data_IF_236909323206
#
_entry.id   IF_236909323206
#
_cell.length_a   1.000
_cell.length_b   1.000
_cell.length_c   1.000
_cell.angle_alpha   90.00
_cell.angle_beta   90.00
_cell.angle_gamma   90.00
#
_symmetry.space_group_name_H-M   'P 1'
#
loop_
_entity.id
_entity.type
_entity.pdbx_description
1 polymer ?
#
# COMPACT_ATOMS: atom_id res chain seq x y z
N UNK A 1 27.67 -1.68 27.31
CA UNK A 1 26.60 -0.41 27.35
C UNK A 1 26.18 -0.01 26.36
N UNK A 2 25.38 -1.03 25.60
CA UNK A 2 24.45 -0.65 24.50
C UNK A 2 23.38 -1.90 24.08
N UNK A 3 23.18 -2.38 25.11
CA UNK A 3 22.16 -4.20 25.05
C UNK A 3 21.23 -3.94 25.18
N UNK A 4 20.12 -2.68 25.33
CA UNK A 4 18.54 -2.82 26.03
C UNK A 4 17.84 -2.55 24.56
N UNK A 5 18.15 -1.95 23.80
CA UNK A 5 17.74 -1.94 22.25
C UNK A 5 17.48 -3.34 21.76
N UNK A 6 17.09 -4.09 22.49
CA UNK A 6 17.02 -5.20 21.81
C UNK A 6 15.90 -6.54 22.13
N UNK A 7 15.26 -6.24 24.28
CA UNK A 7 14.95 -7.14 24.69
C UNK A 7 13.11 -6.55 24.83
N UNK A 8 12.76 -5.94 24.04
CA UNK A 8 11.22 -4.89 23.64
C UNK A 8 11.19 -5.71 22.45
N UNK A 9 12.29 -5.94 21.39
CA UNK A 9 11.92 -5.97 19.73
C UNK A 9 12.42 -7.53 19.03
N UNK A 10 12.44 -8.85 20.33
CA UNK A 10 12.43 -9.79 20.75
C UNK A 10 11.13 -10.75 20.09
N UNK A 11 9.72 -10.66 19.50
CA UNK A 11 8.64 -11.03 18.50
C UNK A 11 9.51 -11.20 16.91
N UNK A 12 10.76 -11.08 16.55
CA UNK A 12 11.24 -11.65 14.81
C UNK A 12 12.16 -12.51 15.32
N UNK A 13 12.20 -13.69 15.29
CA UNK A 13 12.79 -15.04 14.71
C UNK A 13 12.74 -16.14 15.83
N UNK A 14 11.76 -16.81 15.41
CA UNK A 14 11.76 -17.91 14.89
C UNK A 14 10.48 -19.20 14.63
N UNK A 15 10.03 -19.65 13.95
CA UNK A 15 9.08 -20.88 13.16
C UNK A 15 7.65 -21.11 14.26
N UNK A 16 6.84 -20.70 13.42
CA UNK A 16 5.60 -21.98 13.47
C UNK A 16 4.94 -22.43 14.65
N UNK A 17 3.83 -21.75 15.01
CA UNK A 17 2.61 -22.63 15.06
C UNK A 17 2.03 -21.36 15.67
N UNK A 18 0.60 -20.85 15.04
CA UNK A 18 -0.93 -19.98 15.89
C UNK A 18 -0.85 -18.90 16.05
N UNK A 19 -2.04 -18.51 15.47
CA UNK A 19 -2.87 -17.20 16.00
C UNK A 19 -2.73 -15.69 15.50
N UNK A 20 -2.46 -15.56 14.81
CA UNK A 20 -3.21 -13.37 14.16
C UNK A 20 -3.84 -12.87 15.67
N UNK A 21 -3.86 -13.61 16.36
CA UNK A 21 -4.68 -12.91 17.46
C UNK A 21 -3.58 -11.65 18.70
N UNK A 22 -2.00 -11.54 18.75
CA UNK A 22 -1.01 -10.93 19.13
C UNK A 22 -0.50 -10.16 18.68
N UNK A 23 -0.95 -9.42 17.70
CA UNK A 23 -0.74 -7.97 17.33
C UNK A 23 -1.55 -6.69 17.52
N UNK A 24 -2.23 -6.92 18.34
CA UNK A 24 -2.75 -6.07 19.53
C UNK A 24 -3.37 -6.50 20.66
N UNK A 25 -2.96 -6.78 21.36
CA UNK A 25 -3.07 -7.06 22.61
C UNK A 25 -2.51 -5.60 23.28
N UNK A 26 -3.44 -5.22 24.12
CA UNK A 26 -2.84 -3.84 24.39
C UNK A 26 -2.40 -4.20 25.86
N UNK A 27 -1.38 -2.93 26.32
CA UNK A 27 -0.58 -3.84 27.24
C UNK A 27 -1.23 -4.16 28.28
N UNK A 28 -1.04 -5.36 29.05
CA UNK A 28 -2.09 -5.45 30.24
C UNK A 28 -2.15 -3.97 31.00
N UNK A 29 -2.91 -3.91 32.08
CA UNK A 29 -3.23 -2.84 32.90
C UNK A 29 -3.35 -3.32 33.75
N UNK A 30 -2.45 -2.94 35.16
CA UNK A 30 -2.05 -3.33 36.40
C UNK A 30 -2.53 -2.50 37.32
N UNK A 31 -3.30 -2.57 38.67
CA UNK A 31 -4.26 -1.73 39.60
C UNK A 31 -2.69 -1.43 40.55
N UNK A 32 -1.63 -0.60 40.26
CA UNK A 32 -0.69 0.04 41.36
C UNK A 32 -1.27 1.15 42.36
N UNK A 33 -1.73 0.98 43.70
CA UNK A 33 -2.00 2.37 44.69
C UNK A 33 -3.49 2.48 43.93
N UNK A 34 -4.35 1.63 43.41
CA UNK A 34 -5.80 2.24 43.10
C UNK A 34 -6.12 2.62 41.85
N UNK A 35 -4.38 2.76 41.15
CA UNK A 35 -5.07 3.31 39.39
C UNK A 35 -4.44 2.42 38.70
N UNK A 36 -5.26 2.65 37.73
CA UNK A 36 -4.93 1.62 36.25
C UNK A 36 -3.94 1.90 35.67
N UNK A 37 -2.42 1.32 35.69
CA UNK A 37 -1.30 2.02 35.12
C UNK A 37 -1.08 0.72 34.09
N UNK A 38 0.14 0.78 33.10
CA UNK A 38 0.18 -0.38 31.66
C UNK A 38 1.27 -0.75 32.29
N UNK A 39 1.03 -2.23 32.33
CA UNK A 39 2.21 -3.57 32.85
C UNK A 39 3.79 -2.75 31.91
N UNK A 40 4.48 -2.81 33.28
CA UNK A 40 5.73 -2.85 32.60
C UNK A 40 6.37 -3.56 32.28
N UNK A 41 6.85 -3.32 30.72
CA UNK A 41 8.21 -4.45 30.01
C UNK A 41 9.14 -4.82 31.04
N UNK A 42 9.67 -6.20 31.16
CA UNK A 42 10.90 -6.83 32.07
C UNK A 42 11.72 -7.36 31.37
N UNK A 43 13.16 -6.94 32.22
CA UNK A 43 14.32 -7.40 31.32
C UNK A 43 15.21 -8.72 32.44
N UNK A 44 15.85 -9.66 31.68
CA UNK A 44 16.54 -10.82 32.68
C UNK A 44 17.70 -9.86 33.78
N UNK A 45 17.90 -9.83 34.51
CA UNK A 45 19.09 -8.87 35.31
C UNK A 45 20.59 -9.64 34.43
N UNK A 46 21.56 -8.55 34.11
CA UNK A 46 22.52 -8.50 32.76
C UNK A 46 23.10 -9.45 33.94
N UNK A 47 23.36 -9.00 34.95
CA UNK A 47 24.84 -9.72 35.80
C UNK A 47 24.77 -11.22 35.45
N UNK A 48 23.19 -11.54 35.90
CA UNK A 48 23.10 -13.36 35.66
C UNK A 48 23.22 -13.70 34.68
N UNK A 49 22.78 -13.18 33.97
CA UNK A 49 22.51 -13.76 32.16
C UNK A 49 24.10 -14.22 31.61
N UNK A 50 24.99 -12.72 32.01
CA UNK A 50 26.89 -13.20 31.85
C UNK A 50 27.29 -13.76 32.55
N UNK A 51 26.83 -13.74 33.82
CA UNK A 51 27.42 -15.32 34.49
C UNK A 51 27.00 -16.51 33.89
N UNK A 52 26.11 -16.97 33.60
CA UNK A 52 25.74 -18.18 32.88
C UNK A 52 26.03 -18.31 31.46
N UNK A 53 26.37 -17.16 30.64
CA UNK A 53 27.25 -17.31 29.01
C UNK A 53 28.45 -17.28 29.50
N UNK A 54 29.08 -17.20 30.48
CA UNK A 54 30.62 -17.05 30.97
C UNK A 54 30.74 -18.99 31.48
N UNK A 55 29.75 -19.54 32.15
CA UNK A 55 30.08 -20.86 32.43
C UNK A 55 29.52 -21.73 31.35
N UNK A 56 28.86 -21.23 30.02
CA UNK A 56 28.63 -21.78 28.82
C UNK A 56 27.64 -22.56 28.64
N UNK A 57 26.65 -22.10 29.41
CA UNK A 57 25.33 -22.53 29.48
C UNK A 57 24.22 -22.03 28.53
N UNK A 58 23.47 -23.04 27.37
CA UNK A 58 22.65 -22.62 26.52
C UNK A 58 21.10 -22.37 27.25
N UNK A 59 20.76 -21.36 26.73
CA UNK A 59 18.88 -20.79 27.47
C UNK A 59 18.18 -21.85 26.40
N UNK A 60 17.26 -22.61 27.89
CA UNK A 60 16.44 -23.24 27.58
C UNK A 60 16.50 -24.89 27.69
N UNK A 61 18.17 -24.97 26.95
CA UNK A 61 18.52 -26.72 27.01
C UNK A 61 18.67 -26.94 28.65
N UNK A 62 19.64 -25.81 29.41
CA UNK A 62 20.31 -26.29 30.14
C UNK A 62 20.12 -25.41 31.34
N UNK A 63 19.45 -24.35 31.28
CA UNK A 63 18.59 -22.65 32.24
C UNK A 63 17.38 -22.71 31.76
N UNK A 64 16.47 -23.11 32.52
CA UNK A 64 14.93 -22.85 32.72
C UNK A 64 14.78 -21.57 32.60
N UNK A 65 14.04 -20.68 31.57
CA UNK A 65 14.50 -19.24 31.51
C UNK A 65 13.38 -18.34 32.75
N UNK A 66 12.15 -19.47 32.87
CA UNK A 66 10.92 -18.66 33.61
C UNK A 66 11.49 -18.38 35.47
N UNK A 67 12.91 -19.06 35.74
CA UNK A 67 13.77 -18.87 36.94
C UNK A 67 14.39 -17.67 36.92
N UNK A 68 14.60 -17.35 35.85
CA UNK A 68 15.71 -16.40 36.16
C UNK A 68 15.10 -14.86 36.80
N UNK A 69 16.19 -14.39 37.25
CA UNK A 69 15.47 -12.94 38.37
C UNK A 69 14.97 -12.05 37.42
N UNK A 70 13.87 -10.96 37.02
CA UNK A 70 13.99 -9.93 36.12
C UNK A 70 14.35 -8.93 37.11
N UNK A 71 14.81 -7.48 36.42
CA UNK A 71 14.33 -6.33 36.71
C UNK A 71 13.59 -5.39 35.53
N UNK A 72 13.38 -4.41 36.36
CA UNK A 72 12.72 -3.47 35.43
C UNK A 72 13.66 -2.73 34.54
N UNK A 73 13.34 -2.10 33.04
CA UNK A 73 14.10 -1.33 32.99
C UNK A 73 14.22 0.22 33.55
N UNK A 74 15.77 0.27 33.66
CA UNK A 74 16.43 1.18 34.67
C UNK A 74 16.59 2.38 34.12
N UNK A 75 16.97 2.30 32.31
CA UNK A 75 16.76 3.62 32.03
C UNK A 75 15.66 4.38 31.09
N UNK A 76 14.20 4.30 32.02
CA UNK A 76 13.09 4.19 31.20
C UNK A 76 12.79 3.77 29.96
N UNK A 77 11.31 4.34 29.52
CA UNK A 77 11.02 3.46 27.97
C UNK A 77 11.01 4.69 27.65
N UNK A 78 11.90 4.77 25.94
CA UNK A 78 11.22 5.75 24.56
C UNK A 78 10.66 4.33 23.46
N UNK A 79 9.00 4.80 23.87
CA UNK A 79 8.49 4.45 22.51
C UNK A 79 9.36 5.15 21.17
N UNK A 80 9.62 4.46 20.26
CA UNK A 80 9.37 5.29 18.91
C UNK A 80 8.25 5.54 18.49
N UNK A 81 8.02 6.88 18.69
CA UNK A 81 6.86 7.24 17.70
C UNK A 81 7.07 7.83 16.10
N UNK A 82 8.69 7.53 15.79
CA UNK A 82 9.29 7.67 14.89
C UNK A 82 8.28 7.04 13.42
N UNK A 83 7.52 8.24 13.24
CA UNK A 83 7.10 8.01 11.48
C UNK A 83 8.33 8.47 11.00
N UNK A 84 9.11 7.61 10.13
CA UNK A 84 9.27 7.50 8.96
C UNK A 84 8.56 8.63 8.16
N UNK A 85 8.85 9.75 8.05
CA UNK A 85 8.38 10.05 6.68
C UNK A 85 9.97 10.02 5.72
N UNK A 86 9.27 9.20 5.04
CA UNK A 86 10.50 8.56 3.99
C UNK A 86 10.02 10.21 2.60
N UNK A 87 10.81 11.20 2.77
CA UNK A 87 10.70 11.70 1.42
C UNK A 87 9.70 12.67 1.64
N UNK A 88 10.24 14.12 1.69
CA UNK A 88 9.25 14.91 1.53
C UNK A 88 9.21 15.16 -0.29
N UNK A 89 8.53 14.38 -0.85
CA UNK A 89 7.73 14.22 -2.18
C UNK A 89 6.62 15.41 -2.13
N UNK A 90 6.51 15.76 -3.49
CA UNK A 90 5.98 16.86 -3.72
C UNK A 90 4.12 16.66 -2.87
N UNK A 91 3.37 15.26 -3.01
CA UNK A 91 2.43 14.81 -2.00
C UNK A 91 2.47 15.02 -0.47
N UNK A 92 3.71 14.89 0.04
CA UNK A 92 3.99 15.44 1.58
C UNK A 92 4.41 16.68 1.51
N UNK A 93 4.47 17.37 0.99
CA UNK A 93 4.94 19.18 0.97
C UNK A 93 3.50 20.25 1.00
N UNK A 94 2.82 19.33 -0.22
CA UNK A 94 1.65 20.22 -0.68
C UNK A 94 0.18 19.65 -0.13
N UNK A 95 0.30 18.38 0.85
CA UNK A 95 -0.85 17.31 0.72
C UNK A 95 -1.30 16.72 -0.45
N UNK A 96 -2.17 15.50 -0.04
CA UNK A 96 -2.45 14.23 -0.44
C UNK A 96 -3.65 14.51 -1.72
N UNK A 97 -4.31 15.79 -1.10
CA UNK A 97 -5.55 16.35 -2.21
C UNK A 97 -5.23 17.09 -2.96
N UNK A 98 -4.56 17.64 -2.80
CA UNK A 98 -4.00 19.18 -3.80
C UNK A 98 -3.10 18.71 -4.87
N UNK A 99 -1.98 17.86 -4.19
CA UNK A 99 -0.95 17.03 -5.73
C UNK A 99 -2.20 16.12 -6.43
N UNK A 100 -3.13 15.24 -6.07
CA UNK A 100 -4.04 14.18 -6.64
C UNK A 100 -4.91 15.21 -7.65
N UNK A 101 -5.44 16.24 -7.46
CA UNK A 101 -6.40 16.78 -8.02
C UNK A 101 -5.86 17.28 -9.03
N UNK A 102 -3.96 18.24 -8.88
CA UNK A 102 -3.49 19.04 -9.98
C UNK A 102 -3.26 17.90 -10.63
N UNK A 103 -2.74 16.52 -10.54
CA UNK A 103 -2.39 15.72 -11.57
C UNK A 103 -2.86 15.32 -12.01
N UNK A 104 -4.26 15.09 -12.26
CA UNK A 104 -5.73 14.67 -12.85
C UNK A 104 -6.09 15.58 -14.20
N UNK A 105 -6.05 16.96 -13.12
CA UNK A 105 -6.27 18.44 -14.07
C UNK A 105 -5.18 18.62 -15.09
N UNK A 106 -3.98 18.13 -14.69
CA UNK A 106 -2.28 18.26 -15.67
C UNK A 106 -2.61 17.35 -16.99
N UNK A 107 -3.25 15.99 -16.35
CA UNK A 107 -3.68 14.72 -17.00
C UNK A 107 -4.27 14.87 -18.05
N UNK A 108 -6.21 15.64 -17.32
CA UNK A 108 -7.09 15.93 -18.59
C UNK A 108 -6.48 16.60 -19.58
N UNK A 109 -5.66 18.07 -19.41
CA UNK A 109 -5.29 18.86 -19.78
C UNK A 109 -4.29 18.50 -21.28
N UNK A 110 -3.18 17.79 -20.86
CA UNK A 110 -2.39 16.43 -21.84
C UNK A 110 -3.33 15.65 -22.77
N UNK A 111 -4.24 15.06 -21.82
CA UNK A 111 -4.99 14.42 -23.21
C UNK A 111 -5.86 15.00 -23.53
N UNK A 112 -6.50 16.19 -23.51
CA UNK A 112 -7.41 16.86 -24.29
C UNK A 112 -6.41 17.59 -25.41
N UNK A 113 -5.36 18.37 -25.24
CA UNK A 113 -4.36 18.60 -26.11
C UNK A 113 -3.89 17.37 -27.66
N UNK A 114 -3.82 16.38 -26.58
CA UNK A 114 -3.48 15.17 -27.59
C UNK A 114 -4.17 14.95 -28.66
N UNK A 115 -5.97 14.98 -28.75
CA UNK A 115 -6.45 15.10 -29.80
C UNK A 115 -6.62 15.96 -30.73
N UNK A 116 -5.63 16.77 -30.53
CA UNK A 116 -4.75 18.05 -31.47
C UNK A 116 -3.83 18.19 -32.18
N UNK A 117 -3.45 16.53 -31.78
CA UNK A 117 -1.71 16.28 -32.57
C UNK A 117 -2.06 16.39 -33.98
N UNK A 118 -0.97 17.27 -34.56
CA UNK A 118 -1.10 16.83 -36.01
C UNK A 118 0.42 16.20 -36.65
N UNK A 119 1.58 15.99 -35.97
CA UNK A 119 2.62 15.26 -35.99
C UNK A 119 2.70 13.95 -35.17
N UNK A 120 3.07 12.89 -35.35
CA UNK A 120 3.69 11.85 -34.31
C UNK A 120 4.40 12.07 -33.15
N UNK A 121 5.17 13.11 -33.38
CA UNK A 121 6.28 13.06 -32.41
C UNK A 121 5.30 13.86 -31.49
N UNK A 122 4.41 14.93 -32.06
CA UNK A 122 3.64 15.64 -30.64
C UNK A 122 2.97 14.57 -30.58
N UNK A 123 2.28 14.04 -30.05
CA UNK A 123 1.37 13.21 -30.31
C UNK A 123 2.36 11.78 -29.54
N UNK A 124 3.62 11.30 -29.50
CA UNK A 124 4.18 10.50 -28.87
C UNK A 124 4.61 11.48 -27.15
N UNK A 125 5.25 12.57 -27.30
CA UNK A 125 5.29 13.52 -26.14
C UNK A 125 3.97 13.44 -25.52
N UNK A 126 2.85 13.94 -26.20
CA UNK A 126 1.83 14.10 -25.15
C UNK A 126 1.23 12.85 -24.49
N UNK A 127 1.17 11.42 -25.17
CA UNK A 127 1.44 10.52 -24.78
C UNK A 127 2.36 10.33 -23.16
N UNK A 128 3.42 10.20 -23.73
CA UNK A 128 4.08 10.19 -22.36
C UNK A 128 4.02 11.32 -21.02
N UNK A 129 3.67 12.02 -21.19
CA UNK A 129 3.28 12.82 -19.79
C UNK A 129 1.30 12.45 -19.74
N UNK A 130 0.63 12.19 -20.39
CA UNK A 130 -0.84 11.56 -19.89
C UNK A 130 -0.09 10.06 -19.42
N UNK A 131 0.90 9.50 -19.66
CA UNK A 131 1.32 8.01 -18.85
C UNK A 131 1.74 8.48 -17.62
N UNK A 132 3.00 9.66 -17.76
CA UNK A 132 3.46 9.92 -16.09
C UNK A 132 1.99 9.94 -14.95
N UNK A 133 1.02 11.24 -15.57
CA UNK A 133 -0.36 11.52 -15.21
C UNK A 133 -0.60 10.44 -14.37
N UNK A 134 -0.71 9.55 -15.35
CA UNK A 134 -1.99 8.18 -14.78
C UNK A 134 -1.10 7.22 -13.57
N UNK A 135 0.19 7.35 -13.95
CA UNK A 135 0.69 6.64 -12.95
C UNK A 135 0.79 7.27 -11.10
N UNK A 136 1.09 8.86 -11.82
CA UNK A 136 0.87 9.53 -10.46
C UNK A 136 -0.49 9.64 -9.89
N UNK A 137 -1.29 9.88 -10.49
CA UNK A 137 -2.64 9.90 -10.04
C UNK A 137 -2.86 8.55 -9.47
N UNK A 138 -2.66 7.53 -9.77
CA UNK A 138 -2.59 5.61 -9.41
C UNK A 138 -2.32 5.80 -8.26
N UNK A 139 -0.92 6.04 -7.86
CA UNK A 139 -0.34 5.64 -6.86
C UNK A 139 -0.45 7.07 -5.56
N UNK A 140 -1.19 8.40 -5.62
CA UNK A 140 -1.50 9.55 -5.30
C UNK A 140 -2.73 8.64 -4.58
N UNK A 141 -4.18 8.15 -5.57
CA UNK A 141 -5.30 7.85 -4.81
C UNK A 141 -5.03 6.82 -3.83
N UNK A 142 -3.83 5.78 -4.19
CA UNK A 142 -4.12 4.80 -3.28
C UNK A 142 -3.14 4.91 -1.82
N UNK A 143 -2.39 5.83 -1.75
CA UNK A 143 -1.80 6.46 -0.77
C UNK A 143 -2.79 7.42 0.34
N UNK A 144 -3.56 8.11 -0.38
CA UNK A 144 -4.76 8.69 -0.04
C UNK A 144 -5.93 8.28 0.67
N UNK A 145 -6.13 7.00 0.06
CA UNK A 145 -7.32 6.38 0.76
C UNK A 145 -6.57 5.05 1.70
N UNK A 146 -5.51 5.02 1.69
CA UNK A 146 -4.89 4.06 2.35
C UNK A 146 -4.45 4.52 3.91
N UNK A 147 -4.18 5.88 4.16
CA UNK A 147 -4.26 6.94 5.25
C UNK A 147 -5.25 7.38 5.66
N UNK A 148 -6.11 7.40 4.61
CA UNK A 148 -7.75 7.38 5.41
C UNK A 148 -8.78 6.24 5.89
N UNK A 149 -8.34 5.13 5.49
CA UNK A 149 -8.86 3.89 5.86
C UNK A 149 -7.85 3.54 6.37
N UNK A 150 -8.53 2.69 8.02
CA UNK A 150 -8.25 1.86 8.77
C UNK A 150 -8.65 0.28 8.64
N UNK A 151 -7.40 -0.94 9.61
CA UNK A 151 -7.90 -2.03 9.34
C UNK A 151 -7.93 -2.75 7.99
N UNK A 152 -9.31 -3.81 7.59
CA UNK A 152 -9.64 -4.75 7.28
C UNK A 152 -10.31 -3.59 5.89
N UNK A 153 -10.78 -2.32 6.13
CA UNK A 153 -11.50 -2.09 5.19
C UNK A 153 -10.32 -1.03 4.16
N UNK A 154 -8.76 -0.71 5.07
CA UNK A 154 -7.93 -0.45 3.86
C UNK A 154 -7.81 -1.58 3.34
N UNK A 155 -7.81 -2.80 3.19
CA UNK A 155 -7.29 -4.24 2.53
C UNK A 155 -8.03 -4.24 1.33
N UNK A 156 -9.31 -3.98 2.11
CA UNK A 156 -10.44 -4.13 0.78
C UNK A 156 -10.43 -2.90 -0.58
N UNK A 157 -10.24 -1.64 0.28
CA UNK A 157 -9.87 -0.58 -1.02
C UNK A 157 -8.65 -0.49 -1.62
N UNK A 158 -7.43 -0.97 -0.85
CA UNK A 158 -6.76 -1.50 -1.75
C UNK A 158 -6.16 -2.22 -2.50
N UNK A 159 -7.00 -3.57 -2.90
CA UNK A 159 -6.84 -4.47 -3.31
C UNK A 159 -7.99 -4.82 -4.38
N UNK A 160 -8.95 -4.44 -3.58
CA UNK A 160 -10.49 -4.75 -4.43
C UNK A 160 -10.85 -3.24 -4.90
N UNK A 161 -11.13 -2.44 -4.00
CA UNK A 161 -11.77 -1.07 -4.50
C UNK A 161 -10.80 -0.39 -5.57
N UNK A 162 -9.69 0.11 -5.50
CA UNK A 162 -9.12 0.71 -6.29
C UNK A 162 -8.88 -0.48 -7.60
N UNK A 163 -8.51 -1.61 -7.31
CA UNK A 163 -8.56 -2.48 -8.83
C UNK A 163 -9.87 -2.30 -9.75
N UNK A 164 -10.76 -2.68 -9.25
CA UNK A 164 -11.83 -2.76 -9.50
C UNK A 164 -12.29 -1.67 -10.53
N UNK A 165 -12.15 -0.66 -9.46
CA UNK A 165 -12.52 1.01 -11.00
C UNK A 165 -11.39 1.07 -12.16
N UNK A 166 -10.34 0.23 -12.35
CA UNK A 166 -9.53 0.10 -13.64
C UNK A 166 -10.31 -0.86 -14.38
N UNK A 167 -10.85 -2.33 -13.69
CA UNK A 167 -11.19 -3.34 -14.78
C UNK A 167 -12.47 -2.58 -15.47
N UNK A 168 -12.93 -1.70 -14.56
CA UNK A 168 -14.51 -1.09 -14.92
C UNK A 168 -14.68 0.32 -15.84
N UNK A 169 -13.30 0.37 -16.07
CA UNK A 169 -12.46 1.30 -17.14
C UNK A 169 -12.12 0.70 -18.15
N UNK A 170 -11.99 -0.47 -17.80
CA UNK A 170 -10.77 -1.23 -19.08
C UNK A 170 -11.86 -1.80 -19.85
N UNK A 171 -13.42 -2.34 -19.34
CA UNK A 171 -14.08 -3.68 -19.71
C UNK A 171 -15.22 -1.85 -20.83
N UNK A 172 -15.31 -0.86 -19.97
CA UNK A 172 -15.94 0.27 -21.03
C UNK A 172 -15.55 0.58 -22.07
N UNK A 173 -14.21 0.91 -22.29
CA UNK A 173 -13.09 1.01 -23.27
C UNK A 173 -13.54 0.36 -24.72
N UNK A 174 -13.30 -0.93 -24.50
CA UNK A 174 -13.94 -1.66 -25.95
C UNK A 174 -15.46 -1.49 -26.21
N UNK A 175 -16.18 -1.20 -25.35
CA UNK A 175 -17.66 -0.62 -25.66
C UNK A 175 -17.62 0.76 -26.40
N UNK A 176 -17.48 1.74 -25.68
CA UNK A 176 -16.75 2.91 -26.17
C UNK A 176 -16.35 2.77 -27.74
N UNK A 177 -15.32 2.20 -28.22
CA UNK A 177 -14.68 2.12 -29.05
C UNK A 177 -15.76 1.30 -30.26
N UNK A 178 -16.64 0.66 -29.86
CA UNK A 178 -16.93 -0.25 -30.76
C UNK A 178 -18.39 0.85 -31.35
N UNK A 179 -18.57 1.98 -30.39
CA UNK A 179 -19.72 2.90 -30.74
C UNK A 179 -19.09 4.19 -32.01
N UNK A 180 -18.00 4.28 -31.04
CA UNK A 180 -16.76 5.43 -31.89
C UNK A 180 -15.88 4.85 -32.31
N UNK A 181 -15.82 4.91 -33.49
CA UNK A 181 -14.66 4.09 -34.61
C UNK A 181 -13.33 4.69 -34.43
N UNK A 182 -14.12 6.50 -34.56
CA UNK A 182 -12.78 7.99 -34.85
C UNK A 182 -11.90 7.43 -33.45
N UNK A 183 -10.42 7.75 -33.96
CA UNK A 183 -9.63 7.50 -31.70
C UNK A 183 -9.67 8.78 -31.59
N UNK A 184 -9.68 10.09 -32.87
CA UNK A 184 -10.28 11.37 -31.96
C UNK A 184 -11.58 11.41 -31.24
N UNK A 185 -12.43 11.33 -31.15
CA UNK A 185 -13.55 10.78 -30.68
C UNK A 185 -13.93 9.61 -29.69
N UNK A 186 -13.00 8.63 -29.57
CA UNK A 186 -12.86 8.10 -28.58
C UNK A 186 -11.93 8.71 -27.33
N UNK A 187 -11.23 9.16 -28.11
CA UNK A 187 -9.91 10.42 -27.00
C UNK A 187 -10.90 11.46 -26.31
N UNK A 188 -11.97 12.06 -26.77
CA UNK A 188 -12.75 13.40 -26.63
C UNK A 188 -13.99 12.41 -25.54
N UNK A 189 -14.22 11.13 -25.97
CA UNK A 189 -15.26 10.36 -25.03
C UNK A 189 -14.15 10.20 -23.83
N UNK A 190 -13.04 9.88 -23.63
CA UNK A 190 -12.30 8.99 -22.52
C UNK A 190 -12.18 10.33 -21.59
N UNK A 191 -11.89 11.67 -22.17
CA UNK A 191 -11.41 12.83 -21.53
C UNK A 191 -12.60 13.15 -20.77
N UNK A 192 -13.81 13.31 -21.15
CA UNK A 192 -14.69 13.46 -21.05
C UNK A 192 -15.46 12.99 -18.89
N UNK A 193 -15.24 11.83 -18.80
CA UNK A 193 -15.30 11.46 -17.10
C UNK A 193 -14.40 12.34 -16.23
N UNK A 194 -13.13 12.88 -17.01
CA UNK A 194 -12.18 13.52 -16.12
C UNK A 194 -12.62 14.97 -15.90
N UNK A 195 -13.92 15.35 -16.39
CA UNK A 195 -14.37 16.48 -15.95
C UNK A 195 -15.33 16.40 -14.27
N UNK A 196 -15.31 14.98 -14.75
CA UNK A 196 -16.26 14.71 -13.03
C UNK A 196 -15.53 14.64 -11.98
N UNK A 197 -14.64 15.04 -11.91
CA UNK A 197 -13.74 15.15 -10.62
C UNK A 197 -13.79 16.42 -9.94
N UNK A 198 -14.12 17.63 -10.57
CA UNK A 198 -14.54 18.96 -10.01
C UNK A 198 -15.15 19.05 -8.77
N UNK A 199 -16.76 17.93 -9.04
CA UNK A 199 -17.25 18.00 -7.71
C UNK A 199 -16.85 17.22 -6.78
N UNK A 200 -15.82 16.63 -6.87
CA UNK A 200 -15.04 14.90 -6.31
C UNK A 200 -14.18 15.83 -5.25
N UNK A 201 -13.81 17.35 -5.05
CA UNK A 201 -12.94 18.27 -4.56
C UNK A 201 -13.41 18.06 -3.10
N UNK A 202 -14.81 18.21 -3.30
CA UNK A 202 -16.18 18.40 -2.25
C UNK A 202 -16.18 17.43 -1.25
N UNK A 203 -16.30 16.57 -1.92
CA UNK A 203 -16.51 15.10 -1.50
C UNK A 203 -15.39 14.40 -0.32
N UNK A 204 -13.73 14.59 -1.27
CA UNK A 204 -12.94 13.82 -0.81
C UNK A 204 -11.88 15.07 0.71
N UNK A 205 -11.89 13.66 1.46
CA UNK A 205 -11.50 15.19 2.85
C UNK A 205 -10.16 14.92 2.50
N UNK A 206 -8.92 16.09 3.08
CA UNK A 206 -7.37 15.29 3.27
C UNK A 206 -7.05 14.31 4.00
N UNK A 207 -5.21 13.79 3.59
CA UNK A 207 -5.44 13.27 4.79
C UNK A 207 -5.05 13.23 6.11
N UNK A 208 -6.20 12.45 7.16
CA UNK A 208 -5.84 13.13 8.80
C UNK A 208 -4.28 12.95 9.18
N UNK A 209 -3.85 11.93 8.82
CA UNK A 209 -2.20 11.61 8.97
C UNK A 209 -1.30 12.83 8.45
N UNK A 210 -1.58 13.37 7.11
CA UNK A 210 -0.80 14.05 6.97
C UNK A 210 -1.21 15.56 8.00
N UNK A 211 -2.22 15.85 7.91
CA UNK A 211 -2.39 17.41 8.72
C UNK A 211 -1.83 16.78 10.31
N UNK A 212 -1.79 15.92 10.95
CA UNK A 212 -1.12 15.43 12.06
C UNK A 212 -0.11 15.75 12.20
N UNK A 213 1.00 15.52 10.49
CA UNK A 213 2.35 16.06 10.75
C UNK A 213 2.70 16.71 9.96
N UNK A 214 1.55 18.23 10.16
CA UNK A 214 1.74 19.41 9.22
C UNK A 214 1.45 20.08 11.12
N UNK A 215 1.20 19.85 12.02
CA UNK A 215 0.88 20.37 12.66
C UNK A 215 -0.82 20.92 12.99
N UNK A 216 -1.49 20.40 12.00
CA UNK A 216 -3.18 20.60 12.09
C UNK A 216 -3.90 19.93 12.48
N UNK A 217 -3.71 20.23 13.66
CA UNK A 217 -4.86 19.02 14.48
C UNK A 217 -6.31 19.48 14.55
N UNK A 218 -6.82 20.19 14.64
CA UNK A 218 -8.24 20.64 14.57
C UNK A 218 -8.25 20.68 13.04
N UNK A 219 -7.85 20.32 11.88
CA UNK A 219 -8.34 20.22 11.13
C UNK A 219 -8.46 18.28 10.33
N UNK A 220 -7.73 18.19 11.13
CA UNK A 220 -7.36 16.70 11.73
C UNK A 220 -8.61 16.02 12.32
N UNK A 221 -8.86 16.49 13.13
CA UNK A 221 -10.47 16.27 14.20
C UNK A 221 -11.39 16.59 13.73
N UNK A 222 -11.87 17.36 12.70
CA UNK A 222 -12.76 17.55 12.15
C UNK A 222 -13.55 16.59 11.23
N UNK A 223 -12.28 16.23 10.46
CA UNK A 223 -12.42 15.25 9.51
C UNK A 223 -12.69 13.83 10.52
N UNK A 224 -12.03 13.27 11.20
CA UNK A 224 -12.06 11.93 12.35
C UNK A 224 -13.97 11.60 12.73
N UNK A 225 -14.02 13.29 13.26
CA UNK A 225 -15.57 13.33 13.67
C UNK A 225 -16.56 13.29 13.05
N UNK A 226 -16.72 14.16 11.51
CA UNK A 226 -17.13 13.67 10.82
C UNK A 226 -17.17 12.16 10.36
N UNK A 227 -16.11 11.43 9.99
CA UNK A 227 -16.32 10.26 9.60
C UNK A 227 -16.68 9.31 10.72
N UNK A 228 -16.72 9.57 12.34
CA UNK A 228 -16.95 8.93 12.97
C UNK A 228 -18.84 9.02 13.44
N UNK A 229 -19.09 10.41 13.33
CA UNK A 229 -20.48 10.26 13.08
C UNK A 229 -21.65 9.88 12.13
N UNK A 230 -21.01 9.41 10.61
CA UNK A 230 -21.47 8.86 9.67
C UNK A 230 -21.27 7.25 10.16
N UNK A 231 -20.46 6.57 10.92
CA UNK A 231 -20.07 5.43 11.22
C UNK A 231 -20.67 5.20 12.81
N UNK A 232 -22.15 6.38 13.09
CA UNK A 232 -22.21 6.48 14.35
C UNK A 232 -21.55 5.34 15.77
N UNK A 233 -20.25 6.22 15.55
CA UNK A 233 -19.16 5.73 16.66
C UNK A 233 -19.05 6.95 17.71
N UNK A 234 -19.28 6.63 19.09
CA UNK A 234 -18.95 7.41 20.13
C UNK A 234 -17.61 7.87 20.46
N UNK A 235 -17.12 9.50 20.08
CA UNK A 235 -16.21 9.83 19.99
C UNK A 235 -15.58 10.54 21.29
N UNK A 236 -14.51 10.52 21.53
CA UNK A 236 -14.08 10.95 23.03
C UNK A 236 -14.09 12.96 22.81
N UNK A 237 -14.43 13.82 23.59
CA UNK A 237 -14.13 15.11 22.91
C UNK A 237 -12.75 16.10 22.48
N UNK A 238 -11.65 14.87 22.81
CA UNK A 238 -10.32 15.59 22.33
C UNK A 238 -9.50 14.13 21.88
N UNK A 239 -9.33 13.78 20.60
CA UNK A 239 -9.02 12.40 20.04
C UNK A 239 -7.28 12.51 20.34
N UNK A 240 -6.42 13.61 20.22
CA UNK A 240 -5.20 14.54 19.55
C UNK A 240 -4.36 15.07 20.79
N UNK A 241 -5.06 14.85 21.95
CA UNK A 241 -4.69 15.77 23.28
C UNK A 241 -3.34 15.65 23.52
N UNK A 242 -2.51 14.63 23.24
CA UNK A 242 -0.83 14.30 23.29
C UNK A 242 -0.35 14.99 22.27
N UNK A 243 -0.58 14.80 20.81
CA UNK A 243 -0.06 15.42 19.70
C UNK A 243 0.77 17.15 19.76
N UNK A 244 -0.64 18.18 20.47
CA UNK A 244 -0.76 18.91 20.55
C UNK A 244 0.18 19.82 21.93
N UNK A 245 0.65 18.69 22.77
CA UNK A 245 1.98 18.89 23.64
C UNK A 245 3.09 18.60 23.64
N UNK A 246 3.51 17.79 22.45
CA UNK A 246 4.48 17.29 22.19
C UNK A 246 5.28 18.19 21.10
N UNK A 247 4.44 19.08 20.35
CA UNK A 247 5.38 20.00 19.31
C UNK A 247 5.91 20.85 19.80
N UNK A 248 5.68 21.51 20.68
CA UNK A 248 6.29 22.55 21.52
C UNK A 248 7.64 22.58 21.42
N UNK A 249 8.31 21.20 21.70
CA UNK A 249 9.51 20.79 22.17
C UNK A 249 10.34 19.60 21.44
N UNK A 250 9.51 19.33 20.17
CA UNK A 250 9.77 18.60 19.16
C UNK A 250 11.15 19.28 18.43
N UNK A 251 12.05 18.89 18.10
CA UNK A 251 13.70 19.22 17.31
C UNK A 251 13.44 18.93 15.78
N UNK A 252 13.50 19.60 15.00
CA UNK A 252 13.27 20.15 13.48
C UNK A 252 13.57 18.42 13.17
N UNK A 253 12.93 17.59 12.18
CA UNK A 253 12.86 15.89 12.43
C UNK A 253 13.94 15.89 11.25
N UNK A 254 14.74 15.47 11.39
CA UNK A 254 15.77 15.62 10.06
C UNK A 254 15.21 15.54 8.46
N UNK A 255 16.11 15.91 7.62
CA UNK A 255 15.31 15.67 6.22
C UNK A 255 15.75 14.54 5.89
N UNK A 256 14.83 13.32 5.82
CA UNK A 256 15.53 11.67 5.30
C UNK A 256 14.90 12.06 4.00
N UNK A 257 16.43 11.75 3.34
CA UNK A 257 16.80 11.33 1.39
C UNK A 257 16.40 10.64 0.80
N UNK A 258 15.99 10.92 -0.10
CA UNK A 258 15.89 8.64 -0.99
C UNK A 258 16.78 8.24 -0.50
N UNK A 259 18.33 8.62 -0.86
CA UNK A 259 19.27 8.34 -1.07
C UNK A 259 19.39 7.17 0.46
N UNK A 260 18.63 7.62 1.34
CA UNK A 260 18.65 7.13 2.87
C UNK A 260 17.93 5.41 2.93
N UNK A 261 17.26 5.62 1.81
CA UNK A 261 16.34 4.21 1.70
C UNK A 261 17.53 3.37 1.06
N UNK A 262 18.89 3.80 0.29
CA UNK A 262 19.64 2.93 0.41
C UNK A 262 20.86 2.31 0.65
N UNK A 263 21.04 3.41 1.72
CA UNK A 263 22.31 3.89 2.73
C UNK A 263 21.78 2.47 3.85
N UNK A 264 20.47 1.96 4.58
CA UNK A 264 20.49 0.96 5.40
C UNK A 264 20.42 -0.04 4.78
N UNK A 265 21.26 -1.01 5.01
CA UNK A 265 20.71 -2.61 3.79
C UNK A 265 19.82 -3.35 4.37
N UNK A 266 18.87 -3.11 5.82
CA UNK A 266 17.41 -4.12 5.26
C UNK A 266 16.66 -3.06 4.22
N UNK A 267 16.61 -2.15 4.33
CA UNK A 267 15.93 -1.23 3.66
C UNK A 267 16.07 -1.25 2.10
N UNK A 268 17.27 -1.37 2.04
CA UNK A 268 17.82 -1.97 0.73
C UNK A 268 17.34 -3.06 0.05
N UNK A 269 17.29 -4.08 0.73
CA UNK A 269 17.25 -5.06 0.25
C UNK A 269 15.59 -5.79 -0.04
N UNK A 270 14.82 -4.79 1.32
CA UNK A 270 13.46 -4.73 0.88
C UNK A 270 12.81 -4.00 -0.41
N UNK A 271 13.61 -2.44 -0.49
CA UNK A 271 13.42 -1.86 -1.51
C UNK A 271 13.72 -2.37 -3.29
N UNK A 272 14.80 -3.16 -2.89
CA UNK A 272 15.29 -3.36 -4.58
C UNK A 272 14.53 -4.85 -4.63
N UNK A 273 14.03 -5.73 -3.57
CA UNK A 273 12.60 -7.23 -3.93
C UNK A 273 11.83 -5.83 -4.49
N UNK A 274 11.04 -4.93 -3.72
CA UNK A 274 9.84 -4.98 -4.58
C UNK A 274 9.94 -3.93 -5.81
N UNK A 275 11.13 -3.06 -6.47
CA UNK A 275 11.18 -2.71 -7.41
C UNK A 275 10.99 -3.80 -8.36
N UNK A 276 11.99 -4.93 -8.05
CA UNK A 276 12.31 -6.25 -9.09
C UNK A 276 10.70 -6.75 -9.21
N UNK A 277 9.89 -7.32 -8.60
CA UNK A 277 8.74 -7.55 -8.62
C UNK A 277 7.94 -6.76 -9.30
N UNK A 278 7.87 -5.19 -8.89
CA UNK A 278 7.11 -4.57 -9.46
C UNK A 278 7.04 -4.32 -11.35
N UNK A 279 8.21 -4.25 -11.47
CA UNK A 279 8.73 -4.10 -12.74
C UNK A 279 8.04 -6.01 -13.45
N UNK A 280 8.99 -6.83 -13.01
CA UNK A 280 8.35 -8.14 -13.55
C UNK A 280 6.76 -8.10 -13.55
N UNK A 281 5.91 -7.49 -13.12
CA UNK A 281 4.46 -7.60 -12.55
C UNK A 281 3.81 -6.93 -13.80
N UNK A 282 4.61 -5.63 -13.93
CA UNK A 282 4.04 -4.47 -15.04
C UNK A 282 4.58 -5.05 -16.20
N UNK A 283 5.76 -5.56 -16.60
CA UNK A 283 6.04 -6.18 -17.96
C UNK A 283 5.13 -7.13 -18.17
N UNK A 284 4.95 -7.95 -17.48
CA UNK A 284 4.01 -9.33 -17.75
C UNK A 284 2.42 -8.97 -17.79
N UNK A 285 1.73 -8.12 -17.28
CA UNK A 285 0.81 -7.38 -17.20
C UNK A 285 1.06 -6.82 -18.26
N UNK A 286 1.80 -5.93 -19.02
CA UNK A 286 1.02 -5.24 -20.39
C UNK A 286 1.64 -6.12 -21.33
N UNK A 287 2.36 -7.04 -21.57
CA UNK A 287 2.96 -7.92 -22.20
C UNK A 287 1.75 -8.89 -22.68
N UNK A 288 1.04 -9.20 -21.38
CA UNK A 288 -0.09 -10.09 -21.95
C UNK A 288 -1.39 -8.88 -22.63
N UNK A 289 -1.84 -7.59 -22.12
CA UNK A 289 -2.66 -6.98 -22.61
C UNK A 289 -2.12 -6.00 -23.74
N UNK A 290 -1.17 -6.34 -24.24
CA UNK A 290 -0.57 -5.53 -25.62
C UNK A 290 -0.83 -7.02 -26.57
N UNK A 291 -0.59 -8.30 -26.83
CA UNK A 291 -0.68 -9.66 -27.07
C UNK A 291 -2.25 -9.55 -27.13
N UNK A 292 -3.22 -9.61 -26.37
CA UNK A 292 -4.91 -10.09 -26.32
C UNK A 292 -5.25 -9.40 -27.86
N UNK A 293 -5.01 -8.57 -28.27
CA UNK A 293 -5.53 -7.82 -29.62
C UNK A 293 -4.88 -8.59 -30.93
N UNK A 294 -4.18 -9.23 -30.65
CA UNK A 294 -3.97 -10.62 -31.67
C UNK A 294 -4.55 -12.26 -31.55
N UNK A 295 -4.95 -12.31 -30.48
CA UNK A 295 -5.11 -13.34 -30.41
C UNK A 295 -6.70 -13.60 -31.45
N UNK A 296 -7.94 -13.04 -31.91
CA UNK A 296 -9.00 -13.08 -32.00
C UNK A 296 -9.52 -12.27 -33.19
N UNK A 297 -9.94 -12.58 -34.53
CA UNK A 297 -10.85 -11.72 -35.48
C UNK A 297 -11.11 -10.61 -34.87
N UNK A 298 -11.39 -10.60 -33.53
CA UNK A 298 -12.42 -9.31 -33.06
C UNK A 298 -11.67 -8.86 -32.11
N UNK A 299 -10.80 -7.43 -32.07
CA UNK A 299 -10.22 -6.84 -31.45
C UNK A 299 -10.88 -6.18 -29.97
N UNK A 300 -12.28 -6.00 -29.91
CA UNK A 300 -13.16 -5.35 -29.03
C UNK A 300 -13.74 -6.52 -28.26
N UNK A 301 -13.75 -7.66 -28.62
CA UNK A 301 -14.18 -8.88 -28.19
C UNK A 301 -13.15 -9.51 -26.91
N UNK A 302 -12.23 -9.72 -27.34
CA UNK A 302 -10.92 -10.08 -26.89
C UNK A 302 -10.64 -8.77 -25.67
N UNK A 303 -10.44 -7.96 -26.07
CA UNK A 303 -10.16 -6.75 -24.63
C UNK A 303 -11.21 -7.04 -23.92
N UNK A 304 -12.48 -6.98 -24.25
CA UNK A 304 -13.59 -7.15 -23.15
C UNK A 304 -13.06 -8.21 -22.03
N UNK A 305 -13.08 -9.74 -23.14
CA UNK A 305 -12.81 -10.58 -22.47
C UNK A 305 -11.93 -10.83 -21.21
N UNK A 306 -10.67 -10.01 -21.86
CA UNK A 306 -9.20 -9.45 -20.35
C UNK A 306 -9.75 -8.78 -19.93
N UNK A 307 -10.78 -7.61 -19.87
CA UNK A 307 -11.11 -7.09 -18.92
C UNK A 307 -12.08 -7.41 -17.69
N UNK A 308 -13.09 -8.37 -18.62
CA UNK A 308 -14.01 -9.07 -17.73
C UNK A 308 -13.37 -10.14 -16.44
N UNK A 309 -11.83 -10.97 -17.35
CA UNK A 309 -11.44 -11.29 -16.30
C UNK A 309 -10.77 -10.98 -15.15
N UNK A 310 -10.62 -9.71 -14.74
CA UNK A 310 -9.39 -9.14 -14.09
C UNK A 310 -10.50 -8.68 -13.33
N UNK A 311 -12.11 -9.03 -12.71
CA UNK A 311 -12.75 -8.75 -11.68
C UNK A 311 -13.20 -9.96 -10.79
N UNK A 312 -12.94 -11.36 -11.75
CA UNK A 312 -12.87 -12.65 -9.97
C UNK A 312 -11.39 -12.52 -10.07
N UNK A 313 -10.68 -11.86 -10.66
CA UNK A 313 -8.96 -12.07 -10.01
C UNK A 313 -9.12 -11.04 -9.24
N UNK A 314 -9.57 -10.22 -9.03
CA UNK A 314 -9.43 -8.90 -8.05
C UNK A 314 -9.62 -9.81 -6.67
N UNK A 315 -10.97 -10.10 -7.09
CA UNK A 315 -12.36 -10.86 -5.83
C UNK A 315 -11.38 -12.15 -4.78
N UNK A 316 -10.89 -12.72 -5.86
CA UNK A 316 -9.77 -13.71 -5.04
C UNK A 316 -8.76 -13.38 -4.94
N UNK A 317 -7.89 -12.46 -5.46
CA UNK A 317 -7.01 -11.58 -4.56
C UNK A 317 -6.99 -11.27 -3.36
N UNK A 318 -8.36 -10.29 -3.07
CA UNK A 318 -8.71 -10.11 -1.97
C UNK A 318 -9.17 -11.05 -0.83
N UNK A 319 -9.57 -12.16 -1.22
CA UNK A 319 -10.06 -13.22 -0.68
C UNK A 319 -9.20 -13.75 -0.04
N UNK A 320 -8.06 -13.77 -1.10
CA UNK A 320 -6.47 -14.80 -0.23
C UNK A 320 -5.60 -13.78 0.32
N UNK A 321 -5.76 -12.34 0.36
CA UNK A 321 -5.10 -12.02 1.26
C UNK A 321 -6.04 -11.50 2.58
N UNK A 322 -7.22 -11.94 2.67
CA UNK A 322 -8.23 -12.09 3.99
C UNK A 322 -7.95 -13.31 5.26
N UNK A 323 -7.45 -14.49 4.18
CA UNK A 323 -7.57 -16.03 4.99
C UNK A 323 -6.33 -16.39 4.92
N UNK A 324 -5.16 -15.73 3.81
CA UNK A 324 -3.78 -16.19 3.85
C UNK A 324 -2.45 -15.26 4.49
N UNK A 325 -1.77 -15.42 5.18
CA UNK A 325 -0.41 -14.91 5.19
C UNK A 325 0.17 -14.28 3.49
N UNK A 326 0.49 -12.85 3.64
CA UNK A 326 0.14 -11.95 2.14
C UNK A 326 1.86 -12.59 1.26
N UNK A 327 2.98 -13.09 2.55
CA UNK A 327 4.09 -13.41 1.64
C UNK A 327 3.95 -14.88 1.01
N UNK A 328 3.40 -15.88 1.51
CA UNK A 328 3.23 -17.01 0.68
C UNK A 328 2.14 -17.05 -0.44
N UNK A 329 0.91 -16.12 -0.51
CA UNK A 329 -0.22 -15.83 -1.53
C UNK A 329 0.74 -15.14 -2.42
N UNK A 330 1.63 -14.02 -2.45
CA UNK A 330 2.39 -13.30 -3.75
C UNK A 330 3.14 -14.42 -4.25
N UNK A 331 3.50 -15.36 -3.84
CA UNK A 331 4.63 -16.42 -4.52
C UNK A 331 3.59 -17.25 -4.90
N UNK A 332 2.54 -17.46 -4.21
CA UNK A 332 1.95 -18.65 -5.35
C UNK A 332 0.95 -17.92 -6.08
N UNK A 333 1.01 -16.97 -6.47
CA UNK A 333 0.20 -15.98 -7.47
C UNK A 333 0.96 -15.73 -8.65
N UNK A 334 2.03 -15.79 -8.08
CA UNK A 334 2.98 -15.43 -9.22
C UNK A 334 3.29 -16.43 -10.29
N UNK A 335 3.87 -17.61 -9.03
CA UNK A 335 3.60 -19.44 -9.59
C UNK A 335 2.87 -19.74 -10.44
N UNK A 336 1.38 -19.13 -10.14
CA UNK A 336 0.47 -19.72 -10.61
C UNK A 336 0.09 -19.18 -12.20
N UNK A 337 0.07 -17.57 -12.17
CA UNK A 337 0.04 -17.24 -13.57
C UNK A 337 1.57 -17.20 -14.32
N UNK A 338 2.64 -17.79 -14.25
CA UNK A 338 3.99 -18.09 -14.62
C UNK A 338 3.43 -19.51 -15.32
N UNK A 339 2.96 -20.49 -14.81
CA UNK A 339 2.68 -21.96 -15.64
C UNK A 339 1.93 -21.99 -16.78
N UNK A 340 0.77 -21.33 -16.93
CA UNK A 340 -0.15 -21.06 -17.71
C UNK A 340 0.81 -20.62 -19.26
N UNK A 341 1.62 -19.55 -18.72
CA UNK A 341 2.43 -18.99 -19.87
C UNK A 341 3.25 -19.96 -20.23
N UNK A 342 3.50 -21.08 -19.54
CA UNK A 342 4.96 -21.52 -19.94
C UNK A 342 4.22 -23.26 -20.80
N UNK A 343 3.14 -22.88 -21.08
CA UNK A 343 1.99 -24.16 -21.11
C UNK A 343 1.77 -23.76 -22.52
N UNK A 344 1.57 -22.49 -22.91
CA UNK A 344 1.14 -21.87 -24.43
C UNK A 344 1.99 -22.41 -25.42
N UNK A 345 3.85 -22.29 -24.75
CA UNK A 345 5.05 -22.79 -25.70
C UNK A 345 4.40 -24.27 -26.32
N UNK A 346 3.73 -24.48 -25.51
CA UNK A 346 4.21 -26.42 -26.06
C UNK A 346 2.49 -26.57 -26.54
N UNK A 347 1.66 -25.41 -27.17
CA UNK A 347 0.27 -25.88 -27.69
C UNK A 347 0.58 -25.17 -28.86
N UNK A 348 0.40 -26.48 -29.84
CA UNK A 348 0.32 -26.47 -31.26
C UNK A 348 -0.89 -25.16 -32.48
N UNK A 349 0.16 -24.44 -33.02
CA UNK A 349 -1.26 -23.34 -33.21
C UNK A 349 -2.48 -23.57 -34.30
N UNK A 350 -3.20 -24.73 -34.16
CA UNK A 350 -4.39 -25.45 -34.25
C UNK A 350 -5.31 -25.28 -33.45
N UNK A 351 -5.10 -25.13 -32.11
CA UNK A 351 -5.86 -25.19 -31.17
C UNK A 351 -6.33 -23.64 -30.71
N UNK A 352 -6.50 -22.33 -30.99
CA UNK A 352 -6.46 -21.20 -30.79
C UNK A 352 -7.42 -20.65 -29.45
N UNK A 353 -8.31 -21.50 -29.20
CA UNK A 353 -9.52 -21.38 -27.48
C UNK A 353 -8.71 -22.04 -26.43
N UNK A 354 -7.40 -22.87 -26.78
CA UNK A 354 -7.00 -23.55 -25.63
C UNK A 354 -5.75 -22.50 -25.41
N UNK A 355 -4.96 -21.93 -26.20
CA UNK A 355 -4.47 -20.44 -26.18
C UNK A 355 -4.98 -19.88 -25.68
N UNK A 356 -5.97 -19.37 -25.75
CA UNK A 356 -6.46 -18.24 -25.05
C UNK A 356 -7.55 -18.48 -23.34
N UNK A 357 -7.75 -19.67 -23.43
CA UNK A 357 -8.02 -20.02 -21.83
C UNK A 357 -7.02 -19.82 -21.30
N UNK A 358 -5.40 -20.34 -21.76
CA UNK A 358 -4.37 -20.66 -21.35
C UNK A 358 -3.74 -19.24 -21.01
N UNK A 359 -4.12 -18.32 -21.65
CA UNK A 359 -4.06 -16.90 -21.23
C UNK A 359 -4.42 -15.37 -20.39
N UNK A 360 -5.79 -16.17 -20.76
CA UNK A 360 -7.06 -15.59 -19.74
C UNK A 360 -6.68 -16.65 -18.31
N UNK A 361 -5.99 -17.16 -17.70
CA UNK A 361 -6.17 -18.26 -16.32
C UNK A 361 -4.94 -17.40 -15.82
#
# INVERSE_FOLDING_TARGET
MQECQGFCNGLKRRKYLEDEGRKNLPVQREVVNGKQEQSRCSRYRLDVVRNLSAQGFIPGRDVNLTELEQEGCVDGWSYSKDIFQSTRQLSDRFGRKPVLFATMALQTLFSFIQVFSTSWTMFTILLFFNGLGQMSNFVAALVLGAEILTGNVRVLFSSLGSCLGFAIGYMILPLAAYFLRDWKSLMLASSLPCLLYLPLWTFIPESPRWLLSQGKVEEAEAIVRKAAKWNKVKVPNIIFQDYSGDEKNAQPKEKANVLDLLRKSSMRTTTLIFCFVFFCSTTGYFGLSLNTAQLHANPYISCFISAAVEVPAYISSWLILHYLPRRPSVISSLLLGAMPLYLILLVPQSLPNLCIALEMF
#
